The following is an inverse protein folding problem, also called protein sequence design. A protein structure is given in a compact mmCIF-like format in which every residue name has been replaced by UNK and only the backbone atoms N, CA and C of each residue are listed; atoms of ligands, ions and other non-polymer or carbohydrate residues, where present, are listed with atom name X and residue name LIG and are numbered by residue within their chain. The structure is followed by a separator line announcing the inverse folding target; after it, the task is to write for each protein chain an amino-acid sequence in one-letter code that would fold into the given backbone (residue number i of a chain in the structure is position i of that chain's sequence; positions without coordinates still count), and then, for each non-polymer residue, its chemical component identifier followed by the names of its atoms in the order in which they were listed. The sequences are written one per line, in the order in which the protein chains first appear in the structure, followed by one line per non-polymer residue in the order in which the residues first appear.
data_IF_464953404933
#
_entry.id   IF_464953404933
#
_cell.length_a   1.000
_cell.length_b   1.000
_cell.length_c   1.000
_cell.angle_alpha   90.00
_cell.angle_beta   90.00
_cell.angle_gamma   90.00
#
_symmetry.space_group_name_H-M   'P 1'
#
loop_
_entity.id
_entity.type
_entity.pdbx_description
1 polymer ?
#
# COMPACT_ATOMS: atom_id res chain seq x y z
N UNK A 1 73.55 32.45 32.23
CA UNK A 1 72.90 31.57 32.17
C UNK A 1 71.29 31.41 31.90
N UNK A 2 71.64 30.94 30.68
CA UNK A 2 69.94 30.97 30.19
C UNK A 2 69.85 29.27 30.13
N UNK A 3 68.74 28.74 30.67
CA UNK A 3 67.91 27.73 30.76
C UNK A 3 66.99 27.54 29.35
N UNK A 4 67.34 26.66 28.44
CA UNK A 4 65.95 26.19 27.22
C UNK A 4 65.63 25.28 28.13
N UNK A 5 64.03 25.78 27.93
CA UNK A 5 63.28 24.65 28.19
C UNK A 5 62.66 23.44 26.69
N UNK A 6 62.95 22.67 26.60
CA UNK A 6 62.68 21.68 25.57
C UNK A 6 61.11 21.33 25.78
N UNK A 7 59.94 21.58 25.14
CA UNK A 7 58.14 21.63 25.35
C UNK A 7 58.65 20.44 23.90
N UNK A 8 58.27 19.23 24.79
CA UNK A 8 58.13 17.80 23.75
C UNK A 8 56.62 18.07 23.79
N UNK A 9 56.41 18.09 22.35
CA UNK A 9 54.99 18.06 21.54
C UNK A 9 54.05 16.74 21.67
N UNK A 10 53.28 16.01 22.85
CA UNK A 10 53.02 14.84 22.49
C UNK A 10 51.93 14.97 21.53
N UNK A 11 52.03 14.57 19.74
CA UNK A 11 50.85 14.47 18.79
C UNK A 11 49.68 13.46 19.51
N UNK A 12 48.68 14.09 20.06
CA UNK A 12 47.64 12.51 20.15
C UNK A 12 47.00 12.48 18.46
N UNK A 13 47.28 11.11 18.40
CA UNK A 13 46.56 10.88 16.86
C UNK A 13 45.18 9.64 17.11
N UNK A 14 44.66 10.72 17.07
CA UNK A 14 42.94 10.36 17.00
C UNK A 14 42.64 9.68 15.83
N UNK A 15 42.32 8.13 16.27
CA UNK A 15 42.17 7.20 15.26
C UNK A 15 40.95 7.22 15.14
N UNK A 16 40.05 8.24 14.47
CA UNK A 16 38.69 8.59 13.91
C UNK A 16 38.22 6.38 13.26
N UNK A 17 37.79 5.81 14.53
CA UNK A 17 37.30 4.84 13.85
C UNK A 17 35.82 5.12 13.05
N UNK A 18 35.87 5.05 11.57
CA UNK A 18 35.06 5.15 11.27
C UNK A 18 34.42 3.64 11.04
N UNK A 19 33.00 3.55 11.91
CA UNK A 19 32.69 2.39 12.10
C UNK A 19 31.54 2.55 10.93
N UNK A 20 31.32 1.48 9.76
CA UNK A 20 30.96 1.81 9.02
C UNK A 20 29.14 1.53 9.58
N UNK A 21 28.34 2.23 9.39
CA UNK A 21 26.87 2.37 10.24
C UNK A 21 26.46 2.12 9.10
N UNK A 22 25.85 0.74 9.25
CA UNK A 22 24.68 -0.24 8.23
C UNK A 22 23.57 0.75 8.87
N UNK A 23 23.03 1.68 7.46
CA UNK A 23 22.16 2.40 7.71
C UNK A 23 20.84 1.30 8.12
N UNK A 24 19.91 1.41 9.40
CA UNK A 24 18.96 0.58 9.34
C UNK A 24 17.77 0.93 8.71
N UNK A 25 17.04 0.04 8.12
CA UNK A 25 16.39 0.21 6.47
C UNK A 25 14.68 0.12 7.50
N UNK A 26 13.89 1.16 7.60
CA UNK A 26 12.80 1.16 7.88
C UNK A 26 11.44 0.31 6.74
N UNK A 27 11.23 -0.42 6.82
CA UNK A 27 10.38 -1.29 6.06
C UNK A 27 8.63 -0.77 6.29
N UNK A 28 7.73 -0.42 5.58
CA UNK A 28 6.81 -0.15 6.49
C UNK A 28 5.55 -0.59 5.38
N UNK A 29 4.19 -1.45 6.11
CA UNK A 29 3.58 -2.74 5.95
C UNK A 29 2.31 -1.87 5.89
N UNK A 30 1.12 -3.17 5.36
CA UNK A 30 -0.37 -2.74 6.08
C UNK A 30 -0.66 -3.12 7.24
N UNK A 31 0.44 -4.31 7.92
CA UNK A 31 -0.44 -4.45 9.76
C UNK A 31 -0.48 -6.39 9.29
N UNK A 32 -0.75 -6.97 10.24
CA UNK A 32 -1.48 -8.42 10.27
C UNK A 32 -1.13 -9.20 9.59
N UNK A 33 -1.37 -10.39 8.87
CA UNK A 33 -1.09 -11.56 8.09
C UNK A 33 -0.36 -11.29 7.29
N UNK A 34 -0.62 -10.06 6.44
CA UNK A 34 0.62 -9.82 5.27
C UNK A 34 1.22 -9.17 5.87
N UNK A 35 1.67 -8.27 6.45
CA UNK A 35 2.95 -8.34 6.80
C UNK A 35 3.48 -9.00 7.61
N UNK A 36 2.88 -10.05 8.38
CA UNK A 36 3.72 -11.25 8.92
C UNK A 36 4.39 -11.92 7.43
N UNK A 37 3.28 -12.58 6.42
CA UNK A 37 3.84 -13.00 5.48
C UNK A 37 5.17 -12.48 4.64
N UNK A 38 5.21 -10.57 4.44
CA UNK A 38 6.19 -10.43 4.04
C UNK A 38 7.84 -10.61 4.78
N UNK A 39 7.30 -10.27 6.28
CA UNK A 39 8.27 -10.73 7.43
C UNK A 39 8.83 -11.89 6.64
N UNK A 40 8.45 -13.44 6.02
CA UNK A 40 8.70 -14.39 6.49
C UNK A 40 9.27 -14.39 4.87
N UNK A 41 8.72 -14.24 3.85
CA UNK A 41 9.17 -14.13 2.58
C UNK A 41 10.31 -13.11 1.96
N UNK A 42 10.60 -11.86 2.51
CA UNK A 42 11.24 -10.95 2.14
C UNK A 42 12.81 -10.78 3.51
N UNK A 43 12.14 -10.39 4.43
CA UNK A 43 12.99 -10.01 5.97
C UNK A 43 13.53 -11.29 6.35
N UNK A 44 13.13 -11.82 6.40
CA UNK A 44 14.16 -13.24 7.16
C UNK A 44 14.92 -14.20 6.23
N UNK A 45 14.46 -13.98 4.86
CA UNK A 45 15.25 -14.79 3.56
C UNK A 45 16.40 -13.61 3.51
N UNK A 46 16.24 -12.48 3.43
CA UNK A 46 17.54 -11.34 3.49
C UNK A 46 18.63 -11.18 4.20
N UNK A 47 19.63 -11.69 3.65
CA UNK A 47 21.18 -11.61 4.32
C UNK A 47 21.21 -10.97 5.36
N UNK A 48 20.72 -9.50 5.40
CA UNK A 48 20.85 -8.53 6.63
C UNK A 48 19.49 -8.65 6.86
N UNK A 49 18.79 -9.27 6.80
CA UNK A 49 17.34 -8.67 7.41
C UNK A 49 16.94 -8.48 8.93
N UNK A 50 18.14 -8.60 9.95
CA UNK A 50 18.34 -8.29 11.01
C UNK A 50 18.60 -6.82 11.03
N UNK A 51 18.64 -6.20 10.31
CA UNK A 51 19.14 -4.50 10.14
C UNK A 51 17.93 -3.88 9.26
N UNK A 52 16.50 -4.59 9.29
CA UNK A 52 15.65 -3.87 8.98
C UNK A 52 14.66 -3.57 9.78
N UNK A 53 14.25 -2.80 10.35
CA UNK A 53 13.24 -2.36 10.99
C UNK A 53 11.61 -2.22 10.86
N UNK A 54 10.64 -2.89 10.87
CA UNK A 54 9.31 -3.67 10.16
C UNK A 54 8.17 -2.59 11.02
N UNK A 55 7.45 -1.56 10.22
CA UNK A 55 6.54 -0.73 10.70
C UNK A 55 5.10 -0.71 9.94
N UNK A 56 4.00 -0.53 10.77
CA UNK A 56 3.04 -0.65 9.98
C UNK A 56 2.53 0.52 9.83
N UNK A 57 1.05 1.13 8.95
CA UNK A 57 0.71 2.25 8.55
C UNK A 57 -0.58 2.16 8.75
N UNK A 58 -1.71 2.96 7.94
CA UNK A 58 -3.01 3.52 7.81
C UNK A 58 -3.84 2.95 6.50
N UNK A 59 -2.29 3.77 5.63
CA UNK A 59 -2.04 3.65 3.82
C UNK A 59 -2.74 4.91 3.75
N UNK A 60 -2.15 5.30 2.28
CA UNK A 60 -2.57 6.37 2.07
C UNK A 60 -1.13 7.55 2.01
N UNK A 61 -1.15 8.80 1.69
CA UNK A 61 -0.12 9.38 0.96
C UNK A 61 0.41 10.47 1.99
N UNK A 62 -1.03 10.72 3.12
CA UNK A 62 -0.71 11.91 4.05
C UNK A 62 0.20 11.66 4.95
N UNK A 63 0.59 10.51 5.59
CA UNK A 63 1.92 10.17 6.66
C UNK A 63 2.98 10.58 5.44
N UNK A 64 3.55 10.17 4.51
CA UNK A 64 4.54 9.94 3.61
C UNK A 64 4.73 11.46 3.45
N UNK A 65 3.52 12.50 3.04
CA UNK A 65 3.83 13.46 2.33
C UNK A 65 4.09 14.32 3.63
N UNK A 66 3.75 14.47 4.91
CA UNK A 66 4.06 14.71 5.90
C UNK A 66 5.54 14.61 6.09
N UNK A 67 6.01 13.95 5.83
CA UNK A 67 7.67 13.12 6.76
C UNK A 67 8.48 14.05 5.59
N UNK A 68 8.17 14.18 4.15
CA UNK A 68 8.86 14.37 2.88
C UNK A 68 8.63 16.16 3.16
N UNK A 69 7.57 16.75 3.57
CA UNK A 69 7.63 18.31 3.51
C UNK A 69 8.35 18.82 4.54
N UNK A 70 8.32 18.01 5.42
CA UNK A 70 9.15 18.55 7.31
C UNK A 70 10.56 17.83 6.69
N UNK A 71 11.22 17.38 6.14
CA UNK A 71 12.75 17.22 5.73
C UNK A 71 13.17 15.92 6.35
N UNK A 72 11.86 15.34 7.53
CA UNK A 72 12.38 14.19 8.41
C UNK A 72 11.67 12.79 8.05
N UNK A 73 12.25 12.18 7.16
CA UNK A 73 11.92 11.13 6.41
C UNK A 73 12.58 9.87 7.37
N UNK A 74 11.63 8.96 7.76
CA UNK A 74 11.71 8.00 8.56
C UNK A 74 11.72 6.29 7.79
N UNK A 75 11.11 6.47 6.80
CA UNK A 75 10.63 5.86 6.34
C UNK A 75 11.49 5.66 4.80
N UNK A 76 12.37 4.12 4.79
CA UNK A 76 13.02 3.80 3.43
C UNK A 76 11.84 3.38 2.40
N UNK A 77 11.41 2.41 2.94
CA UNK A 77 10.59 1.23 1.84
C UNK A 77 9.10 1.50 2.53
N UNK A 78 8.33 1.90 1.63
CA UNK A 78 7.09 1.84 2.06
C UNK A 78 5.98 1.24 0.77
N UNK A 79 5.39 -0.14 1.44
CA UNK A 79 3.92 -0.42 0.22
C UNK A 79 3.30 0.14 0.33
N UNK A 80 2.75 0.70 -1.11
CA UNK A 80 1.79 1.42 -1.54
C UNK A 80 1.14 1.14 -2.55
N UNK A 81 -0.45 1.56 -2.56
CA UNK A 81 -1.65 0.48 -3.62
C UNK A 81 -0.75 1.60 -5.13
N UNK A 82 -0.99 0.87 -6.55
CA UNK A 82 -0.70 1.34 -7.71
C UNK A 82 -1.17 2.97 -7.89
N UNK A 83 -2.73 3.41 -7.21
CA UNK A 83 -2.76 4.85 -7.38
C UNK A 83 -1.75 5.51 -6.78
N UNK A 84 -1.53 5.35 -5.70
CA UNK A 84 -0.92 5.88 -4.54
C UNK A 84 0.67 5.69 -5.25
N UNK A 85 1.13 4.96 -5.60
CA UNK A 85 2.83 5.09 -6.33
C UNK A 85 2.11 5.42 -7.49
N UNK A 86 1.48 6.05 -8.34
CA UNK A 86 1.69 7.05 -9.72
C UNK A 86 1.76 8.00 -8.63
N UNK A 87 0.83 8.61 -7.67
CA UNK A 87 0.65 9.92 -7.01
C UNK A 87 1.77 10.60 -6.66
N UNK A 88 2.29 9.58 -5.72
CA UNK A 88 3.19 9.65 -5.37
C UNK A 88 4.33 9.94 -5.92
N UNK A 89 5.12 9.30 -6.92
CA UNK A 89 5.98 9.44 -7.50
C UNK A 89 5.69 11.05 -8.44
N UNK A 90 4.65 11.17 -8.69
CA UNK A 90 4.11 12.64 -9.42
C UNK A 90 4.69 13.82 -8.87
N UNK A 91 3.92 13.79 -7.88
CA UNK A 91 4.29 14.62 -6.78
C UNK A 91 5.62 14.78 -5.88
N UNK A 92 6.55 13.83 -6.33
CA UNK A 92 8.17 13.94 -5.96
C UNK A 92 8.12 13.60 -4.68
N UNK A 93 7.24 12.52 -3.57
CA UNK A 93 7.38 11.83 -2.60
C UNK A 93 8.09 10.71 -3.08
N UNK A 94 8.65 9.59 -3.88
CA UNK A 94 9.34 8.84 -3.84
C UNK A 94 10.14 9.12 -4.75
N UNK A 95 11.28 8.18 -4.32
CA UNK A 95 12.53 8.53 -5.10
C UNK A 95 12.33 7.53 -6.51
N UNK A 96 13.13 7.79 -7.24
CA UNK A 96 12.95 6.97 -8.81
C UNK A 96 14.02 5.53 -8.26
N UNK A 97 13.88 4.21 -8.88
CA UNK A 97 14.25 2.98 -8.64
C UNK A 97 14.76 2.49 -9.80
N UNK A 98 15.42 2.37 -9.70
CA UNK A 98 16.83 1.77 -11.16
C UNK A 98 16.05 0.38 -10.94
N UNK A 99 15.61 -0.36 -12.08
CA UNK A 99 14.45 -1.11 -12.54
C UNK A 99 15.18 -2.09 -13.38
N UNK A 100 16.21 -1.59 -13.62
CA UNK A 100 17.33 -2.68 -14.84
C UNK A 100 17.19 -4.06 -14.55
N UNK A 101 18.04 -4.37 -13.54
CA UNK A 101 18.33 -5.85 -12.73
C UNK A 101 17.05 -6.20 -12.93
N UNK A 102 16.06 -6.03 -12.26
CA UNK A 102 14.63 -6.84 -12.59
C UNK A 102 13.95 -7.00 -13.43
N UNK A 103 13.74 -5.58 -13.75
CA UNK A 103 12.36 -5.90 -14.63
C UNK A 103 11.89 -6.81 -15.63
N UNK A 104 12.96 -7.67 -16.02
CA UNK A 104 12.28 -8.58 -17.15
C UNK A 104 11.94 -9.95 -16.04
N UNK A 105 12.07 -10.15 -14.87
CA UNK A 105 11.68 -11.41 -13.74
C UNK A 105 10.22 -10.94 -12.93
N UNK A 106 9.68 -9.31 -14.01
CA UNK A 106 8.33 -8.89 -13.37
C UNK A 106 7.18 -9.98 -13.95
N UNK A 107 6.14 -9.77 -13.31
CA UNK A 107 5.25 -10.17 -13.76
C UNK A 107 4.17 -9.73 -14.72
N UNK A 108 4.45 -8.28 -13.79
CA UNK A 108 3.68 -7.43 -14.51
C UNK A 108 4.49 -6.00 -14.47
N UNK A 109 4.62 -5.35 -15.55
CA UNK A 109 5.10 -4.24 -15.68
C UNK A 109 5.14 -3.13 -14.18
N UNK A 110 6.24 -2.02 -13.64
CA UNK A 110 5.92 -1.73 -12.92
C UNK A 110 4.68 0.09 -13.41
N UNK A 111 4.13 0.68 -12.28
CA UNK A 111 2.94 1.48 -12.66
C UNK A 111 3.93 3.51 -12.92
N UNK A 112 4.48 2.86 -12.45
CA UNK A 112 5.93 4.30 -12.15
C UNK A 112 7.33 4.14 -12.12
N UNK A 113 8.33 4.61 -12.39
CA UNK A 113 9.63 5.06 -12.23
C UNK A 113 10.28 4.53 -11.07
N UNK A 114 9.32 5.22 -10.37
CA UNK A 114 9.16 5.16 -8.08
C UNK A 114 9.27 3.44 -7.47
N UNK A 115 9.25 2.54 -8.18
CA UNK A 115 7.82 1.34 -7.66
C UNK A 115 8.55 0.50 -8.06
N UNK A 116 8.54 -0.73 -7.63
CA UNK A 116 8.89 -2.32 -7.94
C UNK A 116 7.10 -3.23 -7.65
N UNK A 117 6.63 -3.71 -8.32
CA UNK A 117 5.60 -4.54 -7.77
C UNK A 117 5.56 -5.59 -6.80
N UNK A 118 5.35 -6.43 -6.28
CA UNK A 118 5.36 -7.13 -5.56
C UNK A 118 4.35 -8.60 -5.12
N UNK A 119 3.24 -7.64 -5.23
CA UNK A 119 2.17 -8.62 -4.53
C UNK A 119 1.10 -8.43 -5.66
N UNK A 120 -0.21 -9.30 -6.02
CA UNK A 120 -1.27 -9.22 -6.74
C UNK A 120 -2.56 -9.77 -5.30
N UNK A 121 -3.38 -8.57 -4.72
CA UNK A 121 -4.79 -8.83 -4.49
C UNK A 121 -6.30 -8.98 -5.18
N UNK A 122 -6.86 -9.43 -3.78
CA UNK A 122 -8.46 -9.24 -5.19
C UNK A 122 -9.44 -8.50 -3.92
N UNK A 123 -10.45 -7.91 -3.98
CA UNK A 123 -11.48 -7.79 -3.39
C UNK A 123 -12.60 -8.84 -3.99
N UNK A 124 -13.01 -8.89 -2.71
CA UNK A 124 -14.56 -10.12 -3.08
C UNK A 124 -15.50 -9.98 -1.81
N UNK A 125 -16.99 -10.36 -2.89
CA UNK A 125 -17.71 -10.14 -1.78
C UNK A 125 -17.70 -11.41 -0.86
N UNK A 126 -17.88 -12.04 0.19
CA UNK A 126 -18.61 -13.19 0.90
C UNK A 126 -19.66 -12.66 1.70
N UNK A 127 -20.01 -14.04 2.16
CA UNK A 127 -21.27 -14.01 3.38
C UNK A 127 -21.03 -15.09 4.05
N UNK A 128 -22.15 -15.27 5.23
CA UNK A 128 -21.95 -16.12 6.12
C UNK A 128 -22.97 -17.15 5.79
N UNK A 129 -23.07 -18.51 5.52
CA UNK A 129 -23.75 -19.34 4.69
C UNK A 129 -24.56 -20.15 5.91
N UNK A 130 -24.28 -19.32 7.03
CA UNK A 130 -25.64 -19.85 8.01
C UNK A 130 -26.60 -19.04 7.34
N UNK A 131 -26.30 -17.80 7.04
CA UNK A 131 -27.46 -16.33 7.17
C UNK A 131 -28.40 -17.02 5.72
N UNK A 132 -27.79 -17.94 4.82
CA UNK A 132 -28.74 -18.28 3.82
C UNK A 132 -28.60 -19.48 3.91
N UNK A 133 -29.28 -20.67 4.70
CA UNK A 133 -29.44 -22.07 4.30
C UNK A 133 -30.08 -22.51 3.99
N UNK A 134 -31.08 -21.91 2.05
CA UNK A 134 -31.82 -22.40 0.94
C UNK A 134 -31.28 -21.58 -0.12
N UNK A 135 -31.31 -20.12 -1.00
CA UNK A 135 -30.69 -19.62 -2.14
C UNK A 135 -29.53 -18.87 -1.48
N UNK A 136 -28.47 -19.06 -1.88
CA UNK A 136 -27.21 -18.78 -1.65
C UNK A 136 -26.85 -17.15 -3.10
N UNK A 137 -26.71 -16.51 -2.66
CA UNK A 137 -25.75 -15.43 -3.26
C UNK A 137 -24.53 -15.98 -4.14
N UNK A 138 -24.33 -15.85 -5.15
CA UNK A 138 -23.57 -16.34 -6.22
C UNK A 138 -22.78 -15.28 -7.24
N UNK A 139 -23.04 -13.91 -7.07
CA UNK A 139 -22.13 -13.13 -8.09
C UNK A 139 -22.69 -11.53 -7.57
N UNK A 140 -21.76 -10.76 -7.92
CA UNK A 140 -22.00 -9.09 -7.11
C UNK A 140 -23.31 -8.68 -7.18
N UNK A 141 -24.02 -9.17 -7.99
CA UNK A 141 -25.83 -8.34 -8.70
C UNK A 141 -26.28 -9.21 -7.44
N UNK A 142 -26.13 -10.09 -6.85
CA UNK A 142 -27.13 -10.60 -5.48
C UNK A 142 -26.71 -9.71 -4.17
N UNK A 143 -25.05 -9.30 -4.13
CA UNK A 143 -24.75 -8.51 -3.09
C UNK A 143 -25.85 -7.11 -3.04
N UNK A 144 -25.98 -6.85 -4.23
CA UNK A 144 -26.97 -5.51 -4.31
C UNK A 144 -28.64 -5.95 -4.18
N UNK A 145 -28.96 -7.18 -4.20
CA UNK A 145 -30.52 -7.45 -4.26
C UNK A 145 -30.40 -7.85 -2.35
N UNK A 146 -30.83 -6.59 -2.23
CA UNK A 146 -31.94 -6.49 -0.72
C UNK A 146 -32.75 -7.38 -0.20
N UNK A 147 -33.69 -7.34 -1.13
CA UNK A 147 -34.71 -8.28 -1.44
C UNK A 147 -34.98 -9.87 -1.05
N UNK A 148 -33.88 -10.18 -2.18
CA UNK A 148 -34.02 -11.58 -2.39
C UNK A 148 -32.76 -12.21 -1.01
N UNK A 149 -32.10 -11.12 -0.81
CA UNK A 149 -30.67 -11.93 0.05
C UNK A 149 -31.07 -10.31 1.65
N UNK A 150 -31.75 -10.77 2.31
CA UNK A 150 -32.00 -9.47 3.19
C UNK A 150 -30.66 -9.38 3.82
N UNK A 151 -30.59 -8.39 5.03
CA UNK A 151 -29.14 -7.92 5.91
C UNK A 151 -28.64 -7.04 5.05
N UNK A 152 -27.48 -6.95 6.32
CA UNK A 152 -26.40 -5.50 6.16
C UNK A 152 -25.30 -6.12 5.34
N UNK A 153 -24.77 -5.28 4.34
CA UNK A 153 -23.76 -4.89 3.96
C UNK A 153 -22.66 -4.45 3.99
N UNK A 154 -21.39 -4.73 4.18
CA UNK A 154 -20.09 -4.80 5.22
C UNK A 154 -19.56 -4.12 3.74
N UNK A 155 -19.29 -2.75 4.09
CA UNK A 155 -18.06 -2.04 2.93
C UNK A 155 -17.78 -1.33 3.75
N UNK A 156 -16.11 -1.91 2.99
CA UNK A 156 -14.88 -0.96 3.79
C UNK A 156 -14.78 0.50 3.12
N UNK A 157 -14.29 1.65 4.40
CA UNK A 157 -14.77 3.18 3.84
C UNK A 157 -14.00 3.82 2.65
N UNK A 158 -12.83 2.71 2.17
CA UNK A 158 -12.43 3.38 0.70
C UNK A 158 -12.88 2.88 -0.55
N UNK A 159 -13.03 3.40 -1.68
CA UNK A 159 -13.87 3.38 -2.65
C UNK A 159 -13.10 2.67 -3.61
N UNK A 160 -11.82 1.82 -3.50
CA UNK A 160 -11.53 1.24 -4.14
C UNK A 160 -11.83 -0.31 -4.44
N UNK A 161 -12.16 -1.28 -5.58
CA UNK A 161 -13.44 -1.90 -5.93
C UNK A 161 -14.44 -1.64 -5.62
N UNK A 162 -14.73 -0.85 -4.99
CA UNK A 162 -16.67 -0.35 -4.63
C UNK A 162 -17.00 0.02 -6.11
N UNK A 163 -16.78 0.67 -6.41
CA UNK A 163 -16.89 1.54 -7.44
C UNK A 163 -17.18 0.57 -9.03
N UNK A 164 -15.93 -0.05 -9.21
CA UNK A 164 -16.10 -1.19 -10.04
C UNK A 164 -17.03 -2.58 -9.79
N UNK A 165 -17.27 -2.51 -8.93
CA UNK A 165 -18.22 -3.46 -8.12
C UNK A 165 -20.22 -3.56 -8.81
N UNK A 166 -19.72 -2.00 -8.45
CA UNK A 166 -21.57 -0.85 -8.56
C UNK A 166 -22.10 -1.24 -9.56
N UNK A 167 -21.16 -0.86 -10.95
CA UNK A 167 -20.77 -1.21 -12.03
C UNK A 167 -21.07 -2.27 -12.59
N UNK A 168 -20.61 -3.21 -12.47
CA UNK A 168 -20.77 -4.66 -12.68
C UNK A 168 -22.43 -5.39 -12.07
N UNK A 169 -22.11 -4.63 -11.22
CA UNK A 169 -24.30 -4.91 -10.49
C UNK A 169 -24.88 -4.62 -11.17
N UNK A 170 -24.23 -3.17 -11.84
CA UNK A 170 -25.30 -2.20 -12.69
C UNK A 170 -25.18 -2.73 -14.25
N UNK A 171 -24.53 -3.98 -14.72
CA UNK A 171 -24.73 -4.79 -15.72
C UNK A 171 -23.64 -4.23 -16.98
N UNK A 172 -22.33 -3.38 -16.50
CA UNK A 172 -21.32 -2.95 -17.19
C UNK A 172 -20.59 -4.24 -17.12
N UNK A 173 -20.28 -4.66 -18.37
CA UNK A 173 -18.91 -5.92 -18.58
C UNK A 173 -17.99 -5.17 -17.46
N UNK A 174 -17.23 -6.09 -17.12
CA UNK A 174 -16.32 -5.90 -16.25
C UNK A 174 -14.77 -5.45 -17.28
N UNK A 175 -14.56 -6.36 -19.12
CA UNK A 175 -13.64 -5.28 -19.46
C UNK A 175 -14.14 -3.44 -20.16
N UNK A 176 -14.94 -2.99 -19.90
CA UNK A 176 -15.93 -1.59 -19.74
C UNK A 176 -15.61 -0.92 -18.72
N UNK A 177 -15.49 -1.33 -17.42
CA UNK A 177 -15.55 -0.94 -16.44
C UNK A 177 -14.76 0.06 -16.00
N UNK A 178 -13.68 -0.10 -16.29
CA UNK A 178 -12.66 1.38 -16.34
C UNK A 178 -13.33 2.83 -17.46
N UNK A 179 -13.57 2.25 -18.86
CA UNK A 179 -13.92 3.46 -19.92
C UNK A 179 -15.13 3.78 -19.44
N UNK A 180 -16.70 2.94 -18.09
CA UNK A 180 -16.89 3.95 -18.08
C UNK A 180 -16.98 4.39 -16.58
N UNK A 181 -15.37 4.34 -16.15
CA UNK A 181 -15.80 5.08 -14.92
C UNK A 181 -14.58 6.19 -15.25
N UNK A 182 -14.06 6.47 -16.15
CA UNK A 182 -13.55 7.66 -16.81
C UNK A 182 -14.11 8.73 -16.86
N UNK A 183 -16.01 8.26 -17.18
CA UNK A 183 -16.54 9.85 -17.69
C UNK A 183 -17.46 9.83 -16.64
N UNK A 184 -17.78 11.37 -15.97
CA UNK A 184 -18.77 11.68 -15.02
C UNK A 184 -19.85 10.87 -14.84
N UNK A 185 -20.46 10.81 -16.02
CA UNK A 185 -21.97 9.61 -16.02
C UNK A 185 -21.88 8.43 -15.60
N UNK A 186 -20.53 7.48 -15.84
CA UNK A 186 -20.07 6.43 -15.31
C UNK A 186 -19.75 6.50 -13.60
N UNK A 187 -19.67 7.60 -13.41
CA UNK A 187 -19.45 7.67 -11.89
C UNK A 187 -20.75 7.78 -11.23
N UNK A 188 -21.70 8.93 -11.35
CA UNK A 188 -22.35 9.35 -11.57
C UNK A 188 -23.78 8.12 -11.74
N UNK A 189 -23.45 7.27 -12.11
CA UNK A 189 -24.34 5.44 -12.35
C UNK A 189 -23.93 4.56 -11.26
N UNK A 190 -22.60 4.69 -11.12
CA UNK A 190 -22.16 3.82 -9.68
C UNK A 190 -22.93 4.10 -8.38
N UNK A 191 -22.48 5.38 -8.20
CA UNK A 191 -23.49 6.53 -7.09
C UNK A 191 -24.99 5.92 -7.09
N UNK A 192 -25.56 6.17 -8.14
CA UNK A 192 -27.21 5.25 -8.07
C UNK A 192 -27.35 3.95 -7.97
N UNK A 193 -26.21 3.59 -8.47
CA UNK A 193 -26.42 1.78 -8.21
C UNK A 193 -25.94 1.61 -6.24
N UNK A 194 -25.13 2.57 -5.63
CA UNK A 194 -24.73 2.27 -4.21
C UNK A 194 -25.84 3.03 -3.77
N UNK A 195 -26.51 3.48 -3.92
CA UNK A 195 -27.43 4.49 -3.46
C UNK A 195 -28.92 3.13 -3.29
N UNK A 196 -28.73 1.96 -3.99
CA UNK A 196 -30.04 1.69 -3.80
C UNK A 196 -30.00 0.26 -2.40
N UNK A 197 -28.49 0.34 -1.74
CA UNK A 197 -28.47 -0.51 -0.92
C UNK A 197 -27.90 0.51 0.14
N UNK A 198 -28.17 2.11 0.62
CA UNK A 198 -27.17 2.80 1.60
C UNK A 198 -28.11 2.32 2.90
N UNK A 199 -29.54 2.15 2.89
CA UNK A 199 -30.14 1.68 4.23
C UNK A 199 -29.33 0.72 4.75
N UNK A 200 -28.71 -0.57 3.94
CA UNK A 200 -28.52 -1.86 4.46
C UNK A 200 -26.91 -1.65 4.72
N UNK A 201 -26.31 -0.17 4.54
CA UNK A 201 -24.21 -0.76 4.37
C UNK A 201 -24.10 -0.17 5.96
N UNK A 202 -23.31 -1.17 6.37
CA UNK A 202 -22.69 -0.82 7.56
C UNK A 202 -20.87 -0.79 7.30
N UNK A 203 -20.38 0.26 7.47
CA UNK A 203 -19.03 0.62 7.20
C UNK A 203 -18.14 -0.05 8.24
N UNK A 204 -17.20 -0.32 7.64
CA UNK A 204 -15.65 -0.79 8.36
C UNK A 204 -14.54 -0.76 8.24
N UNK A 205 -13.31 -0.43 8.60
CA UNK A 205 -12.12 0.14 8.15
C UNK A 205 -10.68 -0.69 8.60
#
# INVERSE_FOLDING_TARGET
MRKAIKAAFFGLISIAFVGSATADITFVSWGGAYTASQQKAYIDTYDKGSSITVENYNGGLGEIKAQVEAGNVTWDVVDVLPDQAITGCDEGLFVKVDQSEFINDMVVPPVSDCVVPQIFWAYTAFYDKAAFPGKKPKNIKDFFDVKKFPGKRGIHTWANALIEMALVADGVKASKVYEVMSTPEGIDRAFAKLDTIKDHVVFWS
#
